data_IF_908988306246
#
_entry.id   IF_908988306246
#
_cell.length_a   1.000
_cell.length_b   1.000
_cell.length_c   1.000
_cell.angle_alpha   90.00
_cell.angle_beta   90.00
_cell.angle_gamma   90.00
#
_symmetry.space_group_name_H-M   'P 1'
#
loop_
_entity.id
_entity.type
_entity.pdbx_description
1 polymer ?
#
# COMPACT_ATOMS: atom_id res chain seq x y z
N UNK A 1 48.02 4.25 65.29
CA UNK A 1 48.06 4.73 64.01
C UNK A 1 47.30 3.58 62.52
N UNK A 2 46.62 3.87 62.01
CA UNK A 2 46.78 3.20 60.23
C UNK A 2 44.76 3.28 60.57
N UNK A 3 43.96 3.94 60.58
CA UNK A 3 42.69 3.93 59.62
C UNK A 3 43.04 3.30 58.18
N UNK A 4 42.24 2.15 58.10
CA UNK A 4 41.77 2.17 56.49
C UNK A 4 40.86 2.59 55.97
N UNK A 5 41.14 3.04 54.45
CA UNK A 5 39.95 3.65 53.82
C UNK A 5 39.07 2.96 53.37
N UNK A 6 37.47 3.72 54.11
CA UNK A 6 36.36 2.79 53.53
C UNK A 6 35.94 3.16 52.36
N UNK A 7 36.71 2.09 51.36
CA UNK A 7 36.64 2.17 49.76
C UNK A 7 34.78 2.44 49.53
N UNK A 8 34.66 3.38 49.00
CA UNK A 8 32.88 4.28 48.57
C UNK A 8 32.56 3.08 47.49
N UNK A 9 31.67 2.30 47.47
CA UNK A 9 31.02 1.60 46.45
C UNK A 9 29.97 2.39 45.65
N UNK A 10 30.28 2.79 44.59
CA UNK A 10 29.69 3.62 43.68
C UNK A 10 28.43 2.72 43.51
N UNK A 11 27.02 3.39 43.29
CA UNK A 11 25.95 2.92 42.98
C UNK A 11 25.94 2.08 41.49
N UNK A 12 25.82 1.30 40.97
CA UNK A 12 26.36 0.96 40.04
C UNK A 12 25.36 1.02 39.11
N UNK A 13 24.10 1.58 39.34
CA UNK A 13 22.47 1.84 38.59
C UNK A 13 22.80 2.80 37.63
N UNK A 14 23.78 4.30 37.60
CA UNK A 14 23.62 4.94 36.83
C UNK A 14 24.85 4.29 35.64
N UNK A 15 25.29 3.27 35.66
CA UNK A 15 26.04 2.41 34.09
C UNK A 15 25.09 1.64 33.47
N UNK A 16 23.62 1.85 33.59
CA UNK A 16 22.75 0.97 32.95
C UNK A 16 22.16 1.63 32.25
N UNK A 17 21.46 3.30 32.09
CA UNK A 17 21.08 3.90 31.81
C UNK A 17 21.70 4.08 30.49
N UNK A 18 22.77 4.82 30.13
CA UNK A 18 23.35 4.85 28.90
C UNK A 18 23.61 3.28 28.04
N UNK A 19 23.26 2.05 28.59
CA UNK A 19 23.26 1.34 28.24
C UNK A 19 21.92 0.67 27.24
N UNK A 20 20.75 1.17 28.37
CA UNK A 20 19.35 0.83 27.74
C UNK A 20 19.14 1.75 26.86
N UNK A 21 19.56 3.36 27.06
CA UNK A 21 19.57 4.32 25.88
C UNK A 21 20.32 3.82 24.51
N UNK A 22 21.34 3.16 24.49
CA UNK A 22 21.85 2.84 23.53
C UNK A 22 21.44 1.50 22.70
N UNK A 23 20.98 0.69 23.44
CA UNK A 23 20.17 -0.31 22.72
C UNK A 23 18.96 -0.15 22.35
N UNK A 24 17.88 1.02 23.10
CA UNK A 24 16.98 1.62 22.15
C UNK A 24 17.10 2.32 20.96
N UNK A 25 18.38 2.54 20.92
CA UNK A 25 18.66 3.92 19.55
C UNK A 25 19.46 2.74 18.88
N UNK A 26 19.97 1.60 18.91
CA UNK A 26 20.16 0.25 17.67
C UNK A 26 18.90 -0.50 17.55
N UNK A 27 18.19 -0.52 18.19
CA UNK A 27 16.66 -1.29 17.92
C UNK A 27 15.39 -0.54 16.96
N UNK A 28 15.80 0.90 17.32
CA UNK A 28 15.16 1.63 17.05
C UNK A 28 15.88 2.42 15.71
N UNK A 29 16.96 2.43 15.00
CA UNK A 29 17.86 2.46 13.88
C UNK A 29 17.63 1.68 13.15
N UNK A 30 17.58 0.12 13.74
CA UNK A 30 17.25 -1.28 13.28
C UNK A 30 15.87 -1.17 12.61
N UNK A 31 15.27 -1.09 13.26
CA UNK A 31 13.33 -0.64 12.80
C UNK A 31 13.21 -0.14 12.03
N UNK A 32 13.79 1.15 11.70
CA UNK A 32 13.81 2.10 10.57
C UNK A 32 14.40 1.46 9.31
N UNK A 33 15.61 0.94 9.75
CA UNK A 33 16.64 0.39 8.84
C UNK A 33 16.00 -0.89 7.70
N UNK A 34 14.98 -1.63 8.40
CA UNK A 34 14.15 -2.77 8.00
C UNK A 34 12.81 -2.50 7.80
N UNK A 35 12.33 -1.47 8.63
CA UNK A 35 10.75 -0.88 7.52
C UNK A 35 10.67 -0.72 6.26
N UNK A 36 11.41 -0.31 5.14
CA UNK A 36 11.18 -0.51 3.96
C UNK A 36 11.16 -2.01 3.85
N UNK A 37 12.08 -3.34 4.16
CA UNK A 37 12.08 -4.27 3.79
C UNK A 37 10.94 -5.33 4.50
N UNK A 38 10.28 -4.80 4.85
CA UNK A 38 9.06 -5.96 5.57
C UNK A 38 7.81 -5.20 5.10
N UNK A 39 7.81 -3.76 5.28
CA UNK A 39 6.61 -3.13 4.14
C UNK A 39 6.54 -3.23 3.16
N UNK A 40 7.32 -3.38 2.48
CA UNK A 40 7.34 -3.80 0.78
C UNK A 40 7.27 -4.64 0.41
N UNK A 41 7.63 -6.03 1.46
CA UNK A 41 7.14 -7.50 1.48
C UNK A 41 6.27 -8.03 1.36
N UNK A 42 5.40 -7.08 2.72
CA UNK A 42 4.16 -7.28 2.79
C UNK A 42 2.77 -6.53 1.52
N UNK A 43 3.72 -5.61 1.48
CA UNK A 43 2.36 -5.19 -0.14
C UNK A 43 2.16 -5.75 -1.40
N UNK A 44 3.80 -6.00 -1.37
CA UNK A 44 4.07 -7.04 -3.27
C UNK A 44 3.08 -8.10 -2.87
N UNK A 45 2.99 -9.05 -0.98
CA UNK A 45 1.73 -10.10 -1.63
C UNK A 45 0.28 -9.63 -1.69
N UNK A 46 0.25 -8.53 -1.37
CA UNK A 46 -1.27 -7.63 -1.81
C UNK A 46 -1.43 -8.11 -3.05
N UNK A 47 -0.44 -7.19 -3.88
CA UNK A 47 -0.53 -6.52 -5.17
C UNK A 47 -0.78 -7.44 -6.25
N UNK A 48 0.35 -8.39 -5.55
CA UNK A 48 0.66 -10.10 -6.68
C UNK A 48 -0.95 -11.17 -6.42
N UNK A 49 -1.40 -10.90 -5.23
CA UNK A 49 -2.77 -11.37 -4.95
C UNK A 49 -3.71 -11.21 -5.81
N UNK A 50 -4.31 -10.11 -5.72
CA UNK A 50 -5.03 -8.82 -6.83
C UNK A 50 -5.12 -9.26 -8.13
N UNK A 51 -3.64 -8.97 -8.83
CA UNK A 51 -3.46 -9.37 -10.07
C UNK A 51 -3.98 -10.75 -10.61
N UNK A 52 -3.39 -12.18 -9.98
CA UNK A 52 -3.36 -12.70 -9.88
C UNK A 52 -4.93 -13.75 -9.62
N UNK A 53 -5.50 -12.91 -8.75
CA UNK A 53 -6.93 -13.27 -8.50
C UNK A 53 -8.23 -12.79 -9.80
N UNK A 54 -7.72 -11.69 -10.23
CA UNK A 54 -8.63 -10.73 -11.51
C UNK A 54 -7.81 -11.69 -12.90
N UNK A 55 -7.36 -11.94 -12.90
CA UNK A 55 -6.79 -12.92 -14.11
C UNK A 55 -7.35 -14.16 -14.26
N UNK A 56 -7.18 -14.80 -13.14
CA UNK A 56 -7.75 -16.02 -12.75
C UNK A 56 -9.50 -15.94 -12.77
N UNK A 57 -10.06 -14.76 -12.23
CA UNK A 57 -11.63 -14.57 -12.92
C UNK A 57 -11.94 -14.49 -14.03
N UNK A 58 -11.02 -13.49 -15.13
CA UNK A 58 -11.30 -12.97 -16.31
C UNK A 58 -11.39 -14.55 -17.27
N UNK A 59 -10.08 -15.19 -17.04
CA UNK A 59 -10.01 -16.82 -17.22
C UNK A 59 -10.84 -17.84 -17.00
N UNK A 60 -11.55 -17.78 -16.45
CA UNK A 60 -12.92 -18.75 -15.86
C UNK A 60 -14.21 -17.96 -16.13
N UNK A 61 -14.40 -16.65 -16.50
CA UNK A 61 -15.40 -16.26 -16.98
C UNK A 61 -16.00 -16.91 -18.25
N UNK A 62 -17.76 -16.91 -18.69
CA UNK A 62 -18.43 -17.46 -19.53
C UNK A 62 -18.28 -16.45 -20.48
N UNK A 63 -17.81 -16.61 -21.83
CA UNK A 63 -17.55 -15.93 -22.63
C UNK A 63 -18.24 -14.68 -23.72
N UNK A 64 -19.94 -15.03 -22.98
CA UNK A 64 -20.60 -14.53 -23.43
C UNK A 64 -21.50 -13.25 -22.60
N UNK A 65 -20.76 -13.68 -21.04
CA UNK A 65 -20.49 -12.29 -20.14
C UNK A 65 -19.43 -11.62 -20.34
N UNK A 66 -18.29 -11.76 -21.07
CA UNK A 66 -17.08 -11.30 -20.91
C UNK A 66 -17.97 -10.12 -22.10
N UNK A 67 -17.78 -10.90 -23.38
CA UNK A 67 -18.71 -9.79 -24.27
C UNK A 67 -19.66 -8.98 -24.61
N UNK A 68 -20.75 -9.17 -23.24
CA UNK A 68 -21.76 -8.11 -22.66
C UNK A 68 -21.20 -7.15 -21.75
N UNK A 69 -20.34 -7.21 -21.06
CA UNK A 69 -19.71 -6.37 -20.34
C UNK A 69 -18.99 -5.32 -21.16
N UNK A 70 -17.81 -6.17 -22.44
CA UNK A 70 -17.42 -5.31 -23.04
C UNK A 70 -18.32 -4.85 -24.03
N UNK A 71 -19.67 -4.78 -24.73
CA UNK A 71 -20.37 -3.95 -24.98
C UNK A 71 -21.10 -2.56 -24.25
N UNK A 72 -20.89 -3.01 -22.74
CA UNK A 72 -21.72 -2.17 -22.16
C UNK A 72 -20.50 -1.13 -22.07
N UNK A 73 -19.25 -1.23 -21.73
CA UNK A 73 -17.99 -0.48 -21.49
C UNK A 73 -18.26 0.66 -23.26
N UNK A 74 -18.29 -0.18 -23.89
CA UNK A 74 -18.54 0.26 -25.35
C UNK A 74 -19.18 1.44 -25.74
N UNK A 75 -20.50 1.08 -25.53
CA UNK A 75 -21.68 2.37 -25.11
C UNK A 75 -21.50 3.33 -24.30
N UNK A 76 -20.90 2.84 -22.79
CA UNK A 76 -20.43 4.23 -22.23
C UNK A 76 -19.28 5.11 -22.40
N UNK A 77 -18.34 4.61 -23.37
CA UNK A 77 -17.13 5.32 -23.83
C UNK A 77 -17.84 6.29 -24.88
N UNK A 78 -18.83 5.74 -26.04
CA UNK A 78 -19.89 6.55 -26.78
C UNK A 78 -20.52 8.02 -26.21
N UNK A 79 -20.94 7.04 -25.12
CA UNK A 79 -22.05 8.45 -24.29
C UNK A 79 -21.23 9.46 -23.78
N UNK A 80 -19.78 9.35 -23.45
CA UNK A 80 -18.57 10.53 -22.84
C UNK A 80 -18.53 11.38 -24.26
N UNK A 81 -18.26 10.77 -25.33
CA UNK A 81 -17.82 11.56 -26.24
C UNK A 81 -17.94 13.21 -26.47
N UNK A 82 -17.20 13.76 -26.70
CA UNK A 82 -17.10 15.39 -26.87
C UNK A 82 -17.50 15.59 -25.14
N UNK A 83 -17.32 15.25 -24.35
CA UNK A 83 -17.15 16.15 -22.76
C UNK A 83 -15.61 16.07 -22.45
N UNK A 84 -15.73 17.47 -22.11
CA UNK A 84 -14.06 17.34 -21.64
C UNK A 84 -13.51 17.24 -20.01
N UNK A 85 -12.17 16.40 -20.71
CA UNK A 85 -11.35 15.88 -19.82
C UNK A 85 -11.00 16.86 -18.73
N UNK A 86 -10.95 16.82 -17.46
CA UNK A 86 -10.36 17.33 -16.30
C UNK A 86 -8.95 17.27 -16.05
N UNK A 87 -8.15 18.29 -15.39
CA UNK A 87 -6.77 17.71 -14.85
C UNK A 87 -7.28 17.34 -13.58
N UNK A 88 -7.09 15.78 -12.84
CA UNK A 88 -7.41 15.29 -11.99
C UNK A 88 -6.76 16.04 -10.45
N UNK A 89 -5.55 16.66 -10.84
CA UNK A 89 -4.76 17.46 -9.85
C UNK A 89 -4.90 19.18 -9.39
N UNK A 90 -6.05 19.36 -9.67
CA UNK A 90 -6.24 20.76 -10.09
C UNK A 90 -7.50 20.93 -8.80
N UNK A 91 -7.79 21.46 -7.60
CA UNK A 91 -9.08 21.43 -6.87
C UNK A 91 -10.03 21.80 -7.16
N UNK A 92 -11.02 21.34 -7.22
CA UNK A 92 -12.32 22.17 -7.96
C UNK A 92 -12.69 22.04 -9.25
N UNK A 93 -11.67 21.50 -10.27
CA UNK A 93 -11.98 20.83 -11.40
C UNK A 93 -12.57 19.05 -11.75
N UNK A 94 -13.31 19.09 -10.96
CA UNK A 94 -13.33 17.13 -10.94
C UNK A 94 -14.22 17.51 -11.58
N UNK A 95 -14.21 16.30 -12.44
CA UNK A 95 -15.67 15.75 -13.42
C UNK A 95 -16.62 15.06 -12.36
N UNK A 96 -17.41 15.36 -12.80
CA UNK A 96 -19.23 15.01 -12.28
C UNK A 96 -19.06 13.48 -13.05
N UNK A 97 -18.60 12.29 -12.26
CA UNK A 97 -18.84 11.00 -12.22
C UNK A 97 -19.91 10.77 -12.88
N UNK A 98 -20.45 10.28 -14.09
CA UNK A 98 -22.10 9.51 -14.10
C UNK A 98 -22.32 8.44 -13.12
N UNK A 99 -23.50 8.34 -13.02
CA UNK A 99 -23.87 7.26 -11.76
C UNK A 99 -23.73 5.75 -12.57
N UNK A 100 -23.52 5.38 -13.84
CA UNK A 100 -23.17 4.20 -13.88
C UNK A 100 -21.86 3.87 -14.29
N UNK A 101 -21.22 4.77 -13.81
CA UNK A 101 -19.38 4.69 -14.31
C UNK A 101 -19.42 3.26 -13.40
N UNK A 102 -19.77 3.69 -11.77
CA UNK A 102 -19.29 2.67 -11.13
C UNK A 102 -20.09 0.88 -11.64
N UNK A 103 -21.06 0.68 -12.60
CA UNK A 103 -21.28 -0.47 -12.91
C UNK A 103 -20.52 -0.86 -14.10
N UNK A 104 -19.98 -0.10 -14.78
CA UNK A 104 -18.95 -0.48 -16.25
C UNK A 104 -17.86 -1.55 -15.53
N UNK A 105 -17.66 -2.69 -16.23
CA UNK A 105 -16.33 -3.54 -16.04
C UNK A 105 -16.55 -3.65 -14.55
N UNK A 106 -17.39 -4.08 -13.58
CA UNK A 106 -17.32 -4.24 -12.30
C UNK A 106 -17.50 -5.86 -12.11
N UNK A 107 -16.33 -6.76 -12.63
CA UNK A 107 -16.17 -7.62 -12.38
C UNK A 107 -15.83 -8.25 -10.34
N UNK A 108 -15.05 -7.56 -10.39
CA UNK A 108 -14.40 -7.92 -8.81
C UNK A 108 -13.97 -6.34 -8.29
N UNK A 109 -12.93 -6.40 -7.15
CA UNK A 109 -12.36 -5.24 -6.84
C UNK A 109 -11.81 -4.36 -8.13
N UNK A 110 -11.18 -4.99 -9.17
CA UNK A 110 -10.68 -3.94 -10.39
C UNK A 110 -11.03 -4.03 -11.38
N UNK A 111 -11.22 -2.69 -12.35
CA UNK A 111 -12.06 -2.84 -13.32
C UNK A 111 -10.18 -3.40 -14.47
N UNK A 112 -9.20 -3.66 -14.37
CA UNK A 112 -8.11 -3.80 -15.06
C UNK A 112 -7.12 -4.29 -14.33
N UNK A 113 -5.77 -5.06 -15.10
CA UNK A 113 -4.38 -4.92 -14.23
C UNK A 113 -3.88 -4.40 -15.97
N UNK A 114 -2.95 -2.88 -15.28
CA UNK A 114 -1.83 -2.87 -16.42
C UNK A 114 -0.20 -3.31 -16.26
N UNK A 115 0.29 -3.64 -17.10
CA UNK A 115 1.59 -4.55 -17.45
C UNK A 115 2.57 -3.43 -17.86
N UNK A 116 3.31 -2.87 -17.28
CA UNK A 116 4.68 -2.39 -18.35
C UNK A 116 6.02 -2.84 -17.68
N UNK A 117 6.39 -3.28 -19.27
CA UNK A 117 7.50 -4.42 -19.18
C UNK A 117 8.62 -3.71 -19.12
#
# INVERSE_FOLDING_TARGET
MRETPKRKRTKRWGLWLPLILAAFLIFGGAGVFFYPAVSNFIADQSHREIITTHANLISNLDPEILEQEWQEAEIYNESLMGDPVHDPFVPGSGYAIPDNYAQTLDLDEVMCTLEIP
#
